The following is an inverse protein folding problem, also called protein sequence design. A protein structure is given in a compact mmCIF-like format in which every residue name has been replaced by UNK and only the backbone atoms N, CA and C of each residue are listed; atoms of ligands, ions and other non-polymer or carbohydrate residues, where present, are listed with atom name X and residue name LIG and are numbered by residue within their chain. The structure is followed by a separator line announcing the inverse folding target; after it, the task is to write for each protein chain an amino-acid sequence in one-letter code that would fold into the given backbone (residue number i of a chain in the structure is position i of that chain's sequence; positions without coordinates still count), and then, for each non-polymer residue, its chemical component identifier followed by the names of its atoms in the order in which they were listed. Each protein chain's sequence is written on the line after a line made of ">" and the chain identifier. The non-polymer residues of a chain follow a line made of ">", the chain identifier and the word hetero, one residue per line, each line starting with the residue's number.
data_IF_910531347268
#
_entry.id   IF_910531347268
#
_cell.length_a   1.000
_cell.length_b   1.000
_cell.length_c   1.000
_cell.angle_alpha   90.00
_cell.angle_beta   90.00
_cell.angle_gamma   90.00
#
_symmetry.space_group_name_H-M   'P 1'
#
loop_
_entity.id
_entity.type
_entity.pdbx_description
1 polymer ?
#
# COMPACT_ATOMS: atom_id res chain seq x y z
N UNK A 1 -10.60 37.89 61.91
CA UNK A 1 -10.22 37.60 60.70
C UNK A 1 -10.33 35.99 59.94
N UNK A 2 -11.05 35.42 60.66
CA UNK A 2 -11.42 34.18 60.31
C UNK A 2 -12.58 33.83 59.18
N UNK A 3 -13.37 35.35 58.76
CA UNK A 3 -14.51 34.99 57.47
C UNK A 3 -13.96 35.25 56.48
N UNK A 4 -12.64 35.38 56.25
CA UNK A 4 -12.11 35.18 54.82
C UNK A 4 -11.89 34.08 54.15
N UNK A 5 -10.93 33.06 55.01
CA UNK A 5 -10.54 32.13 55.05
C UNK A 5 -11.96 30.51 54.50
N UNK A 6 -13.40 31.17 54.89
CA UNK A 6 -14.81 30.36 55.12
C UNK A 6 -14.59 30.66 53.33
N UNK A 7 -14.88 32.16 52.78
CA UNK A 7 -15.45 32.19 51.48
C UNK A 7 -14.41 31.79 50.43
N UNK A 8 -13.43 31.35 50.82
CA UNK A 8 -12.51 30.61 49.59
C UNK A 8 -12.54 29.56 49.69
N UNK A 9 -12.77 28.58 50.95
CA UNK A 9 -12.64 27.64 50.72
C UNK A 9 -14.21 26.98 50.03
N UNK A 10 -15.54 27.76 50.39
CA UNK A 10 -16.34 27.54 49.76
C UNK A 10 -16.40 27.88 48.13
N UNK A 11 -15.82 28.74 47.62
CA UNK A 11 -15.75 29.16 46.36
C UNK A 11 -14.63 27.67 45.45
N UNK A 12 -13.92 27.21 46.11
CA UNK A 12 -12.88 26.33 45.40
C UNK A 12 -13.55 24.57 45.96
N UNK A 13 -14.78 24.73 46.22
CA UNK A 13 -16.06 23.67 46.75
C UNK A 13 -16.65 23.69 45.40
N UNK A 14 -16.69 24.76 45.31
CA UNK A 14 -17.86 25.04 44.20
C UNK A 14 -17.45 24.98 42.91
N UNK A 15 -15.82 25.28 42.95
CA UNK A 15 -15.34 24.86 41.36
C UNK A 15 -15.30 23.47 40.88
N UNK A 16 -14.59 22.80 42.12
CA UNK A 16 -14.36 21.42 42.57
C UNK A 16 -15.86 20.54 41.85
N UNK A 17 -16.73 20.73 42.91
CA UNK A 17 -17.89 19.96 41.53
C UNK A 17 -18.64 20.94 40.46
N UNK A 18 -18.51 21.66 40.18
CA UNK A 18 -18.33 22.13 38.72
C UNK A 18 -17.30 21.37 37.43
N UNK A 19 -16.64 21.05 37.77
CA UNK A 19 -15.46 20.44 36.75
C UNK A 19 -16.06 19.01 36.53
N UNK A 20 -16.67 18.42 37.96
CA UNK A 20 -17.41 16.90 37.68
C UNK A 20 -18.21 16.84 37.22
N UNK A 21 -19.45 17.46 36.72
CA UNK A 21 -20.41 17.65 36.01
C UNK A 21 -20.28 17.67 34.96
N UNK A 22 -19.42 17.46 34.21
CA UNK A 22 -19.18 17.63 32.35
C UNK A 22 -18.51 16.28 31.98
N UNK A 23 -18.77 15.08 32.77
CA UNK A 23 -18.26 13.73 32.49
C UNK A 23 -19.20 12.49 32.36
N UNK A 24 -20.31 13.19 32.07
CA UNK A 24 -21.56 11.86 32.25
C UNK A 24 -22.45 12.38 30.51
N UNK A 25 -22.03 12.78 29.71
CA UNK A 25 -22.27 12.60 28.49
C UNK A 25 -21.92 10.72 27.64
N UNK A 26 -21.95 10.01 27.90
CA UNK A 26 -21.46 9.09 27.48
C UNK A 26 -22.43 9.29 26.06
N UNK A 27 -21.32 9.22 25.12
CA UNK A 27 -21.59 9.20 23.70
C UNK A 27 -22.16 7.82 23.01
N UNK A 28 -23.43 7.77 23.30
CA UNK A 28 -23.76 5.99 22.72
C UNK A 28 -23.43 5.73 21.46
N UNK A 29 -22.63 5.00 21.05
CA UNK A 29 -22.18 4.59 19.68
C UNK A 29 -23.14 4.53 18.57
N UNK A 30 -23.77 4.81 17.98
CA UNK A 30 -24.65 4.21 17.19
C UNK A 30 -24.66 3.18 16.71
N UNK A 31 -24.76 2.20 17.22
CA UNK A 31 -25.10 0.42 16.58
C UNK A 31 -25.11 0.35 14.84
N UNK A 32 -23.84 0.23 14.48
CA UNK A 32 -23.22 -0.06 12.85
C UNK A 32 -24.31 -1.37 12.49
N UNK A 33 -24.98 -1.80 12.98
CA UNK A 33 -26.10 -2.47 11.87
C UNK A 33 -27.36 -1.63 10.95
N UNK A 34 -26.72 -0.96 10.22
CA UNK A 34 -28.13 -0.52 9.18
C UNK A 34 -27.33 -1.93 8.16
N UNK A 35 -28.56 -2.65 8.47
CA UNK A 35 -29.02 -3.52 7.25
C UNK A 35 -29.71 -3.13 6.48
N UNK A 36 -29.09 -2.92 5.27
CA UNK A 36 -29.52 -2.53 3.74
C UNK A 36 -30.86 -3.79 4.06
N UNK A 37 -32.22 -3.16 4.00
CA UNK A 37 -33.30 -3.51 3.24
C UNK A 37 -33.02 -3.87 1.89
N UNK A 38 -32.34 -4.73 1.62
CA UNK A 38 -32.62 -5.31 -0.33
C UNK A 38 -34.21 -5.47 -0.63
N UNK A 39 -34.82 -3.93 -1.17
CA UNK A 39 -36.18 -3.77 -1.59
C UNK A 39 -36.09 -4.93 -2.90
N UNK A 40 -36.97 -6.09 -2.35
CA UNK A 40 -37.49 -6.88 -2.99
C UNK A 40 -39.01 -6.81 -3.64
N UNK A 41 -39.04 -5.84 -3.58
CA UNK A 41 -40.14 -5.55 -4.47
C UNK A 41 -40.83 -5.50 -5.78
N UNK A 42 -40.83 -6.94 -6.33
CA UNK A 42 -41.02 -6.93 -7.91
C UNK A 42 -42.57 -6.42 -8.14
N UNK A 43 -42.68 -5.14 -7.84
CA UNK A 43 -43.97 -4.53 -9.36
C UNK A 43 -43.38 -4.32 -10.64
N UNK A 44 -43.04 -5.45 -11.46
CA UNK A 44 -42.43 -5.27 -12.86
C UNK A 44 -43.97 -4.79 -13.49
N UNK A 45 -43.92 -3.55 -13.70
CA UNK A 45 -45.05 -2.95 -14.38
C UNK A 45 -44.45 -3.42 -15.99
N UNK A 46 -45.56 -4.62 -16.57
CA UNK A 46 -45.68 -5.32 -17.80
C UNK A 46 -46.04 -3.71 -19.04
N UNK A 47 -44.88 -3.21 -19.55
CA UNK A 47 -45.03 -1.95 -20.35
C UNK A 47 -45.88 -2.80 -21.24
N UNK A 48 -46.88 -2.31 -22.19
CA UNK A 48 -47.51 -2.94 -23.52
C UNK A 48 -46.49 -3.58 -24.22
N UNK A 49 -46.63 -4.64 -24.88
CA UNK A 49 -45.33 -5.56 -25.64
C UNK A 49 -45.49 -4.25 -27.11
N UNK A 50 -44.11 -3.53 -27.46
CA UNK A 50 -44.10 -2.75 -28.51
C UNK A 50 -43.71 -3.89 -29.36
N UNK A 51 -44.01 -4.17 -30.69
CA UNK A 51 -43.92 -5.37 -31.71
C UNK A 51 -42.20 -4.89 -31.76
N UNK A 52 -41.72 -6.47 -31.65
CA UNK A 52 -40.37 -6.41 -31.32
C UNK A 52 -39.95 -6.82 -32.89
N UNK A 53 -39.28 -5.40 -33.64
CA UNK A 53 -38.96 -5.60 -34.90
C UNK A 53 -37.27 -6.57 -35.19
N UNK A 54 -37.19 -7.22 -35.98
CA UNK A 54 -35.85 -8.21 -36.34
C UNK A 54 -34.91 -7.57 -36.05
N UNK A 55 -34.74 -6.41 -36.23
CA UNK A 55 -33.69 -5.42 -36.32
C UNK A 55 -32.28 -5.33 -35.90
N UNK A 56 -31.17 -5.18 -35.96
CA UNK A 56 -30.80 -5.14 -34.64
C UNK A 56 -31.16 -3.54 -33.73
N UNK A 57 -31.11 -3.90 -32.89
CA UNK A 57 -31.52 -2.54 -31.77
C UNK A 57 -30.47 -1.78 -31.41
N UNK A 58 -30.57 -0.43 -31.58
CA UNK A 58 -29.63 0.37 -31.23
C UNK A 58 -29.46 0.40 -29.51
N UNK A 59 -28.35 0.85 -29.18
CA UNK A 59 -28.09 0.55 -27.53
C UNK A 59 -27.91 2.08 -26.99
N UNK A 60 -27.54 3.00 -28.24
CA UNK A 60 -26.84 4.29 -27.60
C UNK A 60 -28.46 4.92 -28.02
N UNK A 61 -29.41 4.13 -28.63
CA UNK A 61 -30.78 5.16 -28.55
C UNK A 61 -31.39 4.49 -27.56
N UNK A 62 -31.39 3.62 -26.86
CA UNK A 62 -32.07 2.70 -26.25
C UNK A 62 -32.63 3.59 -25.00
N UNK A 63 -33.52 3.26 -24.14
CA UNK A 63 -34.26 2.73 -23.04
C UNK A 63 -32.82 2.22 -21.69
N UNK A 64 -32.05 1.83 -22.26
CA UNK A 64 -31.49 1.22 -21.40
C UNK A 64 -30.22 1.88 -21.61
N UNK A 65 -29.84 2.70 -22.57
CA UNK A 65 -28.56 3.66 -22.41
C UNK A 65 -29.23 4.64 -21.04
N UNK A 66 -28.80 4.18 -20.01
CA UNK A 66 -28.85 4.89 -18.43
C UNK A 66 -27.78 5.93 -18.76
N UNK A 67 -27.57 7.36 -18.74
CA UNK A 67 -26.45 8.37 -18.11
C UNK A 67 -25.98 7.80 -16.89
N UNK A 68 -24.56 7.70 -17.17
CA UNK A 68 -23.94 7.19 -15.72
C UNK A 68 -24.47 8.25 -14.53
N UNK A 69 -24.73 7.41 -13.73
CA UNK A 69 -25.01 8.52 -12.24
C UNK A 69 -23.89 9.57 -12.38
N UNK A 70 -24.49 11.03 -12.53
CA UNK A 70 -23.52 12.15 -12.05
C UNK A 70 -23.35 12.19 -10.79
N UNK A 71 -21.90 11.65 -11.08
CA UNK A 71 -21.66 12.06 -9.36
C UNK A 71 -21.93 12.91 -8.44
N UNK A 72 -21.97 13.06 -7.44
CA UNK A 72 -22.08 14.32 -6.71
C UNK A 72 -20.55 14.99 -6.56
N UNK A 73 -20.40 16.41 -7.29
CA UNK A 73 -19.29 16.65 -7.62
C UNK A 73 -19.02 17.31 -6.01
N UNK A 74 -19.52 17.25 -4.98
CA UNK A 74 -18.92 17.78 -3.78
C UNK A 74 -17.95 17.05 -2.62
N UNK A 75 -16.99 17.00 -3.35
CA UNK A 75 -15.60 16.70 -2.89
C UNK A 75 -15.08 17.30 -1.86
N UNK A 76 -14.78 17.00 -0.87
CA UNK A 76 -14.55 17.94 0.24
C UNK A 76 -12.66 18.15 -0.15
N UNK A 77 -12.79 19.25 -0.14
CA UNK A 77 -11.15 19.70 -0.19
C UNK A 77 -10.40 19.27 0.21
N UNK A 78 -10.44 19.10 1.43
CA UNK A 78 -9.57 18.28 2.48
C UNK A 78 -9.16 16.83 2.41
N UNK A 79 -9.89 16.05 1.50
CA UNK A 79 -9.62 14.79 1.36
C UNK A 79 -8.18 14.18 0.70
N UNK A 80 -7.68 15.54 -0.96
CA UNK A 80 -6.61 15.29 -0.86
C UNK A 80 -5.49 15.58 0.08
N UNK A 81 -5.23 16.89 0.28
CA UNK A 81 -4.34 16.77 1.30
C UNK A 81 -3.72 16.17 2.54
N UNK A 82 -5.08 15.24 3.56
CA UNK A 82 -5.44 14.54 4.35
C UNK A 82 -4.49 13.16 4.07
N UNK A 83 -4.97 12.70 2.60
CA UNK A 83 -4.40 11.56 2.25
C UNK A 83 -2.80 11.32 1.56
N UNK A 84 -2.76 12.87 1.65
CA UNK A 84 -1.15 13.14 0.94
C UNK A 84 -0.47 13.50 2.26
N UNK A 85 -0.79 13.64 3.59
CA UNK A 85 -0.47 13.64 5.09
C UNK A 85 0.15 12.51 5.04
N UNK A 86 -1.02 11.77 5.33
CA UNK A 86 -1.24 10.30 5.87
C UNK A 86 -0.05 9.33 4.89
N UNK A 87 0.41 9.87 3.96
CA UNK A 87 1.51 8.93 2.96
C UNK A 87 2.82 9.87 2.92
N UNK A 88 3.03 10.63 3.06
CA UNK A 88 3.88 11.34 3.89
C UNK A 88 4.64 11.12 5.32
N UNK A 89 3.61 11.04 6.04
CA UNK A 89 4.12 10.59 7.27
C UNK A 89 4.39 8.91 7.25
N UNK A 90 3.85 7.99 6.61
CA UNK A 90 4.57 6.80 6.39
C UNK A 90 5.77 6.77 5.54
N UNK A 91 6.10 7.27 4.39
CA UNK A 91 6.87 7.41 4.10
C UNK A 91 7.73 7.99 4.34
N UNK A 92 7.91 8.89 5.24
CA UNK A 92 9.05 9.22 6.59
C UNK A 92 9.01 8.31 7.22
N UNK A 93 8.22 7.74 7.95
CA UNK A 93 8.40 6.85 8.86
C UNK A 93 9.57 5.20 8.30
N UNK A 94 9.60 5.14 6.91
CA UNK A 94 10.21 3.84 6.18
C UNK A 94 11.02 4.27 5.50
N UNK A 95 11.35 5.48 4.82
CA UNK A 95 12.41 6.09 4.66
C UNK A 95 13.34 6.53 5.36
N UNK A 96 13.15 7.05 6.51
CA UNK A 96 13.98 7.95 7.49
C UNK A 96 14.03 7.61 8.79
N UNK A 97 12.83 6.81 9.79
CA UNK A 97 12.51 7.48 10.84
C UNK A 97 12.70 5.31 11.63
N UNK A 98 12.24 4.68 10.75
CA UNK A 98 12.85 3.31 10.60
C UNK A 98 14.19 3.12 10.44
N UNK A 99 15.66 2.64 11.24
CA UNK A 99 16.79 2.67 11.55
C UNK A 99 16.86 2.00 10.37
N UNK A 100 18.33 2.38 9.72
CA UNK A 100 18.83 1.94 8.67
C UNK A 100 18.59 0.71 8.09
N UNK A 101 18.19 0.07 6.98
CA UNK A 101 17.82 -1.11 6.62
C UNK A 101 18.91 -2.21 6.75
N UNK A 102 19.00 -3.53 8.14
CA UNK A 102 20.15 -3.89 8.13
C UNK A 102 20.68 -4.95 6.85
N UNK A 103 18.80 -4.25 5.74
CA UNK A 103 19.27 -5.11 4.20
C UNK A 103 19.58 -4.02 3.37
N UNK A 104 20.26 -2.99 3.67
CA UNK A 104 20.88 -2.30 2.69
C UNK A 104 22.29 -2.51 2.71
N UNK A 105 22.86 -3.12 3.54
CA UNK A 105 23.97 -3.12 3.89
C UNK A 105 24.26 -4.67 2.81
N UNK A 106 23.09 -5.55 3.18
CA UNK A 106 23.32 -7.14 2.43
C UNK A 106 22.46 -6.29 0.54
N UNK A 107 22.51 -5.58 0.26
CA UNK A 107 22.34 -4.72 -1.05
C UNK A 107 23.92 -4.18 -1.24
N UNK A 108 24.90 -4.45 -0.84
CA UNK A 108 25.91 -3.79 -1.34
C UNK A 108 27.07 -5.05 -1.66
N UNK A 109 26.52 -6.04 -1.02
CA UNK A 109 27.22 -7.41 -1.41
C UNK A 109 27.25 -7.88 -3.18
N UNK A 110 28.42 -8.09 -3.44
CA UNK A 110 28.11 -8.89 -5.40
C UNK A 110 27.42 -9.69 -4.99
N UNK A 111 26.21 -9.84 -6.79
CA UNK A 111 25.46 -11.19 -6.82
C UNK A 111 26.45 -12.35 -6.72
N UNK A 112 27.80 -12.47 -6.77
CA UNK A 112 28.62 -13.62 -6.97
C UNK A 112 29.01 -14.17 -5.54
N UNK A 113 28.85 -13.13 -4.60
CA UNK A 113 29.34 -13.45 -3.54
C UNK A 113 28.13 -14.14 -2.86
N UNK A 114 26.93 -13.68 -2.80
CA UNK A 114 25.90 -14.52 -2.40
C UNK A 114 25.33 -16.01 -2.56
N UNK A 115 25.99 -15.82 -4.69
CA UNK A 115 25.32 -17.05 -5.03
C UNK A 115 26.55 -17.84 -6.10
N UNK A 116 27.81 -18.08 -5.71
CA UNK A 116 28.93 -18.58 -5.99
C UNK A 116 28.96 -19.25 -7.26
N UNK A 117 27.39 -20.53 -7.06
CA UNK A 117 27.87 -21.05 -8.45
C UNK A 117 27.50 -20.29 -9.99
N UNK A 118 27.03 -19.39 -9.59
CA UNK A 118 26.33 -18.23 -10.87
C UNK A 118 27.26 -17.40 -11.63
N UNK A 119 28.79 -17.30 -11.00
CA UNK A 119 29.18 -16.63 -11.87
C UNK A 119 30.15 -17.25 -13.00
N UNK A 120 30.37 -18.38 -12.88
CA UNK A 120 30.77 -19.02 -13.80
C UNK A 120 30.02 -19.49 -15.17
N UNK A 121 28.50 -19.98 -15.39
CA UNK A 121 27.89 -19.98 -15.97
C UNK A 121 27.58 -18.47 -16.80
N UNK A 122 28.05 -17.43 -15.84
CA UNK A 122 27.78 -16.13 -16.52
C UNK A 122 28.91 -15.90 -17.30
N UNK A 123 30.17 -15.91 -16.82
CA UNK A 123 31.34 -15.73 -17.46
C UNK A 123 31.24 -16.90 -18.74
N UNK A 124 31.50 -17.92 -18.75
CA UNK A 124 31.27 -19.05 -20.18
C UNK A 124 30.14 -17.83 -21.36
N UNK A 125 29.26 -17.41 -20.61
CA UNK A 125 28.14 -16.86 -21.87
C UNK A 125 28.51 -15.39 -22.18
N UNK A 126 29.65 -14.62 -21.10
CA UNK A 126 29.32 -12.63 -21.04
C UNK A 126 30.95 -13.10 -21.84
N UNK A 127 31.93 -13.67 -22.36
CA UNK A 127 33.54 -14.07 -22.47
C UNK A 127 33.21 -13.68 -24.43
N UNK A 128 31.85 -15.06 -24.77
CA UNK A 128 32.24 -14.59 -26.31
C UNK A 128 31.30 -13.57 -26.60
N UNK A 129 30.62 -13.05 -26.24
CA UNK A 129 30.26 -11.53 -26.55
C UNK A 129 30.61 -10.45 -26.23
N UNK A 130 31.98 -10.43 -25.59
CA UNK A 130 32.36 -9.48 -25.03
C UNK A 130 33.84 -9.37 -26.09
N UNK A 131 34.00 -10.63 -26.50
CA UNK A 131 35.16 -10.75 -27.82
C UNK A 131 34.42 -10.30 -28.93
N UNK A 132 33.50 -10.25 -29.54
CA UNK A 132 32.32 -9.96 -30.58
C UNK A 132 32.25 -8.23 -30.83
N UNK A 133 32.59 -7.53 -29.32
CA UNK A 133 32.41 -6.16 -29.03
C UNK A 133 33.92 -5.45 -29.63
N UNK A 134 34.99 -6.48 -28.76
CA UNK A 134 36.26 -6.01 -29.14
C UNK A 134 36.89 -5.29 -27.47
N UNK A 135 36.20 -5.86 -26.69
CA UNK A 135 36.28 -5.68 -25.19
C UNK A 135 37.58 -6.37 -24.90
N UNK A 136 37.86 -5.99 -23.71
CA UNK A 136 39.19 -6.85 -23.31
C UNK A 136 38.67 -7.78 -22.43
N UNK A 137 39.26 -9.44 -22.44
CA UNK A 137 38.50 -10.44 -21.85
C UNK A 137 39.71 -11.31 -21.02
N UNK A 138 40.45 -10.21 -20.97
CA UNK A 138 42.10 -11.46 -20.37
C UNK A 138 41.52 -11.60 -18.82
N UNK A 139 40.88 -10.60 -18.25
CA UNK A 139 40.38 -10.69 -16.57
C UNK A 139 39.46 -11.76 -16.36
N UNK A 140 38.20 -11.71 -17.04
CA UNK A 140 37.43 -12.75 -17.20
C UNK A 140 37.50 -13.99 -17.50
N UNK A 141 38.08 -14.35 -18.51
CA UNK A 141 38.99 -15.61 -18.97
C UNK A 141 40.11 -15.90 -17.73
N UNK A 142 40.73 -15.04 -16.74
CA UNK A 142 41.22 -15.78 -16.14
C UNK A 142 40.35 -15.86 -14.55
N UNK A 143 39.68 -15.73 -14.38
CA UNK A 143 38.97 -15.84 -13.55
C UNK A 143 38.20 -16.88 -13.58
N UNK A 144 37.57 -17.01 -15.01
CA UNK A 144 36.61 -18.25 -15.27
C UNK A 144 37.97 -19.74 -15.30
N UNK A 145 39.23 -19.70 -15.53
CA UNK A 145 39.99 -20.74 -15.35
C UNK A 145 40.12 -21.06 -14.05
N UNK A 146 39.84 -20.16 -12.78
CA UNK A 146 40.00 -20.16 -11.76
C UNK A 146 39.20 -20.75 -10.85
N UNK A 147 37.79 -20.32 -11.36
CA UNK A 147 36.30 -21.10 -10.75
C UNK A 147 36.66 -22.73 -11.25
N UNK A 148 36.83 -22.68 -12.35
CA UNK A 148 36.91 -24.52 -13.16
C UNK A 148 38.35 -25.28 -11.88
N UNK A 149 38.98 -24.75 -12.00
CA UNK A 149 40.12 -25.17 -11.29
C UNK A 149 39.61 -25.73 -9.78
N UNK A 150 39.14 -24.59 -9.12
CA UNK A 150 38.08 -24.63 -7.78
C UNK A 150 37.34 -25.94 -8.09
N UNK A 151 36.32 -26.14 -8.61
CA UNK A 151 35.67 -27.19 -9.40
C UNK A 151 35.98 -28.62 -9.19
N UNK A 152 37.07 -28.50 -9.75
CA UNK A 152 37.76 -29.91 -9.93
C UNK A 152 38.40 -30.14 -8.62
N UNK A 153 38.83 -29.73 -8.10
CA UNK A 153 39.76 -29.51 -7.02
C UNK A 153 38.65 -30.27 -5.63
N UNK A 154 37.18 -29.61 -5.53
CA UNK A 154 36.14 -29.68 -4.69
C UNK A 154 35.40 -31.71 -5.20
N UNK A 155 35.50 -31.72 -6.62
CA UNK A 155 35.46 -32.97 -7.25
C UNK A 155 36.27 -34.21 -7.04
N UNK A 156 37.57 -33.70 -6.86
CA UNK A 156 38.31 -34.78 -6.63
C UNK A 156 39.01 -35.34 -5.03
N UNK A 157 38.08 -34.06 -4.18
CA UNK A 157 38.42 -33.89 -2.43
C UNK A 157 37.51 -35.21 -2.15
N UNK A 158 35.86 -34.88 -2.64
CA UNK A 158 34.69 -35.64 -2.58
C UNK A 158 34.84 -37.06 -3.11
N UNK A 159 35.54 -37.38 -4.33
CA UNK A 159 35.73 -39.18 -4.86
C UNK A 159 36.78 -39.90 -3.76
#
# INVERSE_FOLDING_TARGET
>A
MINRQITKLTVLHRMYLQAQGHLSKVRSWPSLYQVQSIHTTASCLKKPKKDISSEPYRFTTSNANMKSLTMSTEVNEYQGPIVALSLVVFLAYFLYLREENDWDEQLNVTLFERVPSVEEPHLIQAIPRMKQRGEDTTEAEARLKELIQQRQAKERANS
#
